data_IF_805563396840
#
_entry.id   IF_805563396840
#
_cell.length_a   1.000
_cell.length_b   1.000
_cell.length_c   1.000
_cell.angle_alpha   90.00
_cell.angle_beta   90.00
_cell.angle_gamma   90.00
#
_symmetry.space_group_name_H-M   'P 1'
#
loop_
_entity.id
_entity.type
_entity.pdbx_description
1 polymer ?
#
# COMPACT_ATOMS: atom_id res chain seq x y z
N UNK A 1 -3.31 34.61 19.76
CA UNK A 1 -3.81 33.66 18.78
C UNK A 1 -2.14 33.18 19.08
N UNK A 2 -1.24 33.04 19.00
CA UNK A 2 -0.35 32.18 19.15
C UNK A 2 0.00 31.71 20.38
N UNK A 3 -0.77 31.93 21.58
CA UNK A 3 -1.14 30.94 22.40
C UNK A 3 -1.59 29.86 22.35
N UNK A 4 -2.85 29.81 21.64
CA UNK A 4 -3.99 29.21 21.88
C UNK A 4 -3.85 27.77 20.47
N UNK A 5 -3.11 28.27 20.04
CA UNK A 5 -2.19 26.76 18.94
C UNK A 5 -1.43 26.53 19.64
N UNK A 6 -0.76 26.39 20.71
CA UNK A 6 0.32 26.09 21.37
C UNK A 6 -0.17 25.05 22.74
N UNK A 7 -1.84 25.48 22.93
CA UNK A 7 -2.02 24.97 24.09
C UNK A 7 -2.09 22.93 23.74
N UNK A 8 -1.58 22.36 24.95
CA UNK A 8 -1.35 21.23 24.44
C UNK A 8 -3.19 20.49 24.45
N UNK A 9 -3.71 21.20 25.12
CA UNK A 9 -4.97 20.47 25.23
C UNK A 9 -6.10 20.78 23.72
N UNK A 10 -5.80 22.05 22.68
CA UNK A 10 -6.05 21.72 20.88
C UNK A 10 -5.63 20.55 20.47
N UNK A 11 -3.87 20.04 20.65
CA UNK A 11 -3.49 19.02 20.64
C UNK A 11 -4.20 17.60 20.36
N UNK A 12 -4.67 17.76 22.07
CA UNK A 12 -5.33 16.72 22.50
C UNK A 12 -7.00 16.51 21.66
N UNK A 13 -6.77 17.45 21.29
CA UNK A 13 -8.45 17.50 21.23
C UNK A 13 -8.69 17.04 19.32
N UNK A 14 -7.61 17.48 18.78
CA UNK A 14 -7.28 16.84 17.09
C UNK A 14 -7.05 15.67 17.47
N UNK A 15 -6.31 15.17 18.46
CA UNK A 15 -5.98 13.80 18.32
C UNK A 15 -7.24 12.89 18.73
N UNK A 16 -7.94 13.41 19.93
CA UNK A 16 -9.12 12.94 19.99
C UNK A 16 -10.25 12.73 18.94
N UNK A 17 -10.31 13.77 17.97
CA UNK A 17 -11.29 13.78 16.56
C UNK A 17 -10.79 12.89 16.19
N UNK A 18 -9.26 12.83 15.65
CA UNK A 18 -8.65 11.61 14.52
C UNK A 18 -8.85 10.14 15.01
N UNK A 19 -8.59 10.06 16.58
CA UNK A 19 -8.66 8.65 16.94
C UNK A 19 -10.44 8.30 16.86
N UNK A 20 -11.39 9.04 17.17
CA UNK A 20 -12.79 8.33 16.57
C UNK A 20 -12.54 8.56 15.13
N UNK A 21 -12.50 9.34 13.97
CA UNK A 21 -12.56 8.95 12.89
C UNK A 21 -11.96 7.62 12.47
N UNK A 22 -10.58 7.16 12.89
CA UNK A 22 -10.02 6.23 12.69
C UNK A 22 -10.70 4.78 13.39
N UNK A 23 -11.38 4.85 14.27
CA UNK A 23 -12.17 3.97 15.00
C UNK A 23 -13.77 3.64 13.95
N UNK A 24 -14.38 4.96 13.78
CA UNK A 24 -15.64 5.03 12.83
C UNK A 24 -15.17 4.45 11.26
N UNK A 25 -13.80 4.52 10.79
CA UNK A 25 -13.06 4.33 9.45
C UNK A 25 -13.22 2.58 9.85
N UNK A 26 -12.90 2.15 10.83
CA UNK A 26 -12.42 0.65 10.83
C UNK A 26 -13.85 0.07 11.24
N UNK A 27 -14.98 0.56 11.65
CA UNK A 27 -16.56 0.15 12.13
C UNK A 27 -16.85 0.19 10.41
N UNK A 28 -16.61 1.42 10.09
CA UNK A 28 -17.42 1.19 8.92
C UNK A 28 -17.42 0.13 7.67
N UNK A 29 -15.58 0.06 7.82
CA UNK A 29 -15.19 -0.97 6.59
C UNK A 29 -16.06 -2.77 7.43
N UNK A 30 -16.06 -2.61 8.70
CA UNK A 30 -16.72 -4.21 8.71
C UNK A 30 -18.12 -4.23 8.67
N UNK A 31 -18.59 -3.61 9.30
CA UNK A 31 -20.16 -3.33 9.45
C UNK A 31 -20.83 -3.15 7.75
N UNK A 32 -20.35 -2.73 6.92
CA UNK A 32 -20.31 -2.04 5.47
C UNK A 32 -20.22 -3.40 4.14
N UNK A 33 -20.98 -4.53 4.82
CA UNK A 33 -20.23 -5.66 3.64
C UNK A 33 -21.52 -5.81 2.49
N UNK A 34 -22.23 -4.93 2.39
CA UNK A 34 -23.27 -5.05 1.29
C UNK A 34 -22.68 -3.66 0.07
N UNK A 35 -22.82 -5.00 -1.33
CA UNK A 35 -22.45 -3.98 -2.25
C UNK A 35 -23.36 -2.60 -2.58
N UNK A 36 -24.41 -2.59 -1.72
CA UNK A 36 -25.44 -1.53 -1.62
C UNK A 36 -24.94 -0.03 -1.05
N UNK A 37 -24.62 0.71 -2.17
CA UNK A 37 -24.42 2.52 -1.13
C UNK A 37 -25.20 2.57 -0.50
N UNK A 38 -26.73 2.72 -0.63
CA UNK A 38 -28.29 3.03 -0.34
C UNK A 38 -28.74 2.77 1.47
N UNK A 39 -27.74 1.86 1.97
CA UNK A 39 -28.48 1.52 3.12
C UNK A 39 -27.19 1.47 4.16
N UNK A 40 -26.51 2.19 3.84
CA UNK A 40 -25.08 2.92 4.56
C UNK A 40 -26.23 4.12 5.27
N UNK A 41 -26.50 3.80 6.61
CA UNK A 41 -27.40 4.46 7.01
C UNK A 41 -27.31 6.43 6.63
N UNK A 42 -28.02 7.40 6.55
CA UNK A 42 -27.61 8.61 6.49
C UNK A 42 -26.62 9.23 7.64
N UNK A 43 -26.72 8.51 8.89
CA UNK A 43 -25.53 8.69 9.68
C UNK A 43 -24.40 8.31 9.81
N UNK A 44 -23.79 7.44 8.45
CA UNK A 44 -22.35 7.28 8.45
C UNK A 44 -22.26 8.59 7.21
N UNK A 45 -22.99 8.77 6.27
CA UNK A 45 -22.89 10.30 5.64
C UNK A 45 -22.93 11.52 6.64
N UNK A 46 -23.45 11.48 7.59
CA UNK A 46 -23.65 12.63 8.52
C UNK A 46 -21.83 12.76 9.29
N UNK A 47 -21.59 11.34 9.39
CA UNK A 47 -20.34 11.57 10.47
C UNK A 47 -19.27 12.03 9.42
N UNK A 48 -19.27 11.07 8.53
CA UNK A 48 -17.94 11.95 7.18
C UNK A 48 -17.93 13.37 6.52
N UNK A 49 -19.16 13.69 6.74
CA UNK A 49 -19.15 15.59 6.86
C UNK A 49 -18.90 16.27 8.02
N UNK A 50 -19.39 15.48 9.06
CA UNK A 50 -18.96 16.12 10.75
C UNK A 50 -17.36 16.03 10.56
N UNK A 51 -16.55 14.74 10.41
CA UNK A 51 -15.22 14.89 10.71
C UNK A 51 -14.52 15.64 9.48
N UNK A 52 -15.22 15.83 8.42
CA UNK A 52 -14.87 16.67 7.24
C UNK A 52 -14.68 18.21 7.45
N UNK A 53 -16.07 18.83 8.03
CA UNK A 53 -15.82 19.73 8.96
C UNK A 53 -15.29 20.31 9.69
N UNK A 54 -14.80 19.17 10.52
CA UNK A 54 -13.94 19.64 11.84
C UNK A 54 -11.99 19.63 11.70
N UNK A 55 -11.96 19.22 10.39
CA UNK A 55 -10.93 18.75 9.52
C UNK A 55 -10.76 19.92 8.85
N UNK A 56 -11.44 21.22 8.39
CA UNK A 56 -11.39 21.72 7.61
C UNK A 56 -11.50 23.00 8.72
N UNK A 57 -11.95 23.15 10.21
CA UNK A 57 -12.10 24.03 10.58
C UNK A 57 -10.64 23.80 11.34
N UNK A 58 -9.79 22.44 11.67
CA UNK A 58 -8.21 22.69 12.67
C UNK A 58 -7.53 23.34 11.40
N UNK A 59 -7.57 22.78 9.98
CA UNK A 59 -6.71 23.74 9.24
C UNK A 59 -6.31 25.66 8.84
N UNK A 60 -8.21 25.98 8.98
CA UNK A 60 -8.26 27.25 8.76
C UNK A 60 -8.11 27.96 10.05
N UNK A 61 -7.90 27.21 11.49
CA UNK A 61 -7.14 28.00 12.69
C UNK A 61 -5.75 27.84 12.60
N UNK A 62 -5.01 26.69 12.12
CA UNK A 62 -3.74 26.60 11.72
C UNK A 62 -2.82 27.62 10.46
N UNK A 63 -3.97 28.01 10.02
CA UNK A 63 -3.25 29.03 8.90
C UNK A 63 -3.66 30.23 9.46
N UNK A 64 -4.79 30.96 10.52
CA UNK A 64 -5.03 31.71 10.95
C UNK A 64 -3.97 32.08 12.09
N UNK A 65 -3.54 31.04 12.38
CA UNK A 65 -2.52 31.08 13.80
C UNK A 65 -0.71 31.67 13.51
N UNK A 66 -0.98 31.47 11.57
CA UNK A 66 0.08 32.01 10.78
C UNK A 66 0.72 33.57 10.67
N UNK A 67 1.40 34.39 10.72
CA UNK A 67 1.37 35.50 10.95
C UNK A 67 1.78 36.06 9.53
N UNK A 68 2.77 35.39 8.79
CA UNK A 68 2.95 35.71 7.60
C UNK A 68 2.68 34.70 6.50
N UNK A 69 1.07 34.97 6.13
CA UNK A 69 0.81 33.45 4.83
C UNK A 69 1.56 32.83 3.99
N UNK A 70 2.28 33.55 3.36
CA UNK A 70 3.62 33.00 2.40
C UNK A 70 4.54 31.87 2.66
N UNK A 71 4.69 32.35 4.31
CA UNK A 71 5.70 30.89 4.72
C UNK A 71 4.64 30.02 5.23
N UNK A 72 3.53 29.74 5.54
CA UNK A 72 2.43 28.91 5.21
C UNK A 72 2.47 28.31 4.06
N UNK A 73 1.80 28.79 3.01
CA UNK A 73 2.28 27.86 1.74
C UNK A 73 3.57 27.61 1.36
N UNK A 74 4.43 27.86 1.64
CA UNK A 74 5.81 27.78 1.16
C UNK A 74 5.92 26.25 2.32
N UNK A 75 5.80 26.13 2.99
CA UNK A 75 6.02 24.94 4.06
C UNK A 75 5.20 23.18 2.91
N UNK A 76 5.61 22.31 2.28
CA UNK A 76 5.45 21.16 1.99
C UNK A 76 4.22 20.87 2.93
N UNK A 77 4.31 20.48 4.12
CA UNK A 77 3.84 19.63 4.83
C UNK A 77 2.52 20.36 4.95
N UNK A 78 2.06 21.48 5.46
CA UNK A 78 1.21 22.49 5.17
C UNK A 78 0.34 22.63 3.92
N UNK A 79 1.35 22.33 2.58
CA UNK A 79 0.40 22.25 1.47
C UNK A 79 -0.53 20.76 0.97
N UNK A 80 0.58 19.48 1.24
CA UNK A 80 0.00 18.49 1.39
C UNK A 80 -1.35 18.75 2.23
N UNK A 81 -1.58 18.64 3.54
CA UNK A 81 -2.25 18.55 4.09
C UNK A 81 -3.62 19.37 3.92
N UNK A 82 -3.49 20.91 3.60
CA UNK A 82 -4.45 21.40 2.37
C UNK A 82 -4.76 20.62 0.92
N UNK A 83 -3.65 20.13 0.30
CA UNK A 83 -4.32 19.28 -0.74
C UNK A 83 -5.18 18.12 -0.12
N UNK A 84 -4.86 17.26 1.56
CA UNK A 84 -5.60 16.48 1.25
C UNK A 84 -7.00 16.52 1.93
N UNK A 85 -7.25 17.87 2.66
CA UNK A 85 -8.37 18.52 2.82
C UNK A 85 -9.37 18.66 1.83
N UNK A 86 -8.76 19.64 0.45
CA UNK A 86 -9.03 19.80 -0.83
C UNK A 86 -9.86 18.68 -1.32
N UNK A 87 -9.02 17.94 -1.18
CA UNK A 87 -9.68 16.02 -1.84
C UNK A 87 -10.45 15.31 -1.16
N UNK A 88 -10.60 15.80 0.41
CA UNK A 88 -11.90 14.71 0.82
C UNK A 88 -13.25 15.81 0.44
N UNK A 89 -13.00 17.07 0.89
CA UNK A 89 -13.97 17.65 0.31
C UNK A 89 -14.68 17.59 -0.95
N UNK A 90 -13.63 17.49 -1.87
CA UNK A 90 -14.09 16.82 -3.72
C UNK A 90 -14.89 15.45 -3.36
N UNK A 91 -14.14 14.97 -2.83
CA UNK A 91 -14.92 13.05 -2.43
C UNK A 91 -16.31 13.17 -2.04
N UNK A 92 -16.51 14.13 -0.81
CA UNK A 92 -17.91 14.22 -0.51
C UNK A 92 -18.99 15.03 -1.17
N UNK A 93 -18.52 16.25 -1.61
CA UNK A 93 -19.14 17.02 -2.79
C UNK A 93 -19.21 15.77 -4.35
N UNK A 94 -18.61 15.33 -4.61
CA UNK A 94 -19.18 14.79 -6.10
C UNK A 94 -20.07 13.06 -5.43
N UNK A 95 -19.85 12.71 -4.29
CA UNK A 95 -20.64 11.85 -3.90
C UNK A 95 -22.02 12.22 -3.44
N UNK A 96 -22.06 13.33 -3.03
CA UNK A 96 -23.48 14.67 -3.10
C UNK A 96 -24.40 14.59 -4.86
N UNK A 97 -23.24 15.64 -5.27
CA UNK A 97 -23.31 15.71 -6.84
C UNK A 97 -23.90 14.72 -8.16
N UNK A 98 -23.10 13.33 -7.70
CA UNK A 98 -24.24 12.46 -8.42
C UNK A 98 -25.46 11.74 -8.34
N UNK A 99 -25.37 11.78 -6.59
CA UNK A 99 -26.88 11.84 -6.12
C UNK A 99 -28.32 12.62 -6.40
N UNK A 100 -27.46 13.92 -7.04
CA UNK A 100 -28.23 14.70 -7.45
C UNK A 100 -28.64 14.74 -8.63
N UNK A 101 -27.08 14.62 -10.00
CA UNK A 101 -28.11 14.46 -11.01
C UNK A 101 -28.42 13.17 -11.43
N UNK A 102 -28.18 11.87 -10.84
CA UNK A 102 -28.74 11.06 -11.45
C UNK A 102 -30.23 10.45 -11.24
N UNK A 103 -30.88 11.18 -10.08
CA UNK A 103 -32.20 10.60 -9.13
C UNK A 103 -32.21 9.04 -8.88
N UNK A 104 -30.87 8.19 -9.29
CA UNK A 104 -30.79 7.04 -9.31
C UNK A 104 -30.18 6.77 -8.15
N UNK A 105 -30.82 6.17 -7.66
CA UNK A 105 -30.20 5.18 -6.44
C UNK A 105 -28.95 4.30 -6.78
N UNK A 106 -28.53 4.06 -7.80
CA UNK A 106 -27.85 2.75 -8.33
C UNK A 106 -26.70 2.67 -9.44
N UNK A 107 -26.14 3.91 -9.13
CA UNK A 107 -25.58 4.49 -10.67
C UNK A 107 -24.76 3.07 -11.14
N UNK A 108 -25.02 1.94 -12.55
CA UNK A 108 -23.94 1.16 -12.99
C UNK A 108 -24.10 2.19 -14.23
N UNK A 109 -22.69 2.88 -14.23
CA UNK A 109 -22.44 3.51 -15.43
C UNK A 109 -20.81 3.04 -15.86
N UNK A 110 -20.79 2.10 -16.80
CA UNK A 110 -19.93 1.38 -17.27
C UNK A 110 -18.50 1.93 -17.56
N UNK A 111 -18.41 3.25 -17.68
CA UNK A 111 -17.45 4.36 -17.64
C UNK A 111 -16.82 4.63 -16.54
N UNK A 112 -17.43 5.00 -15.43
CA UNK A 112 -17.52 5.15 -14.03
C UNK A 112 -17.04 4.05 -13.28
N UNK A 113 -16.60 3.01 -13.47
CA UNK A 113 -15.68 2.02 -12.68
C UNK A 113 -14.38 2.28 -12.43
N UNK A 114 -13.95 3.37 -13.12
CA UNK A 114 -12.63 3.62 -12.65
C UNK A 114 -12.60 4.81 -11.89
N UNK A 115 -13.37 5.86 -12.01
CA UNK A 115 -13.24 6.99 -11.53
C UNK A 115 -13.54 6.78 -9.60
N UNK A 116 -14.88 5.96 -9.90
CA UNK A 116 -15.63 4.65 -8.50
C UNK A 116 -14.23 4.47 -7.32
N UNK A 117 -13.27 3.60 -8.22
CA UNK A 117 -12.18 2.68 -7.60
C UNK A 117 -11.44 4.35 -7.37
N UNK A 118 -10.73 5.16 -8.05
CA UNK A 118 -9.88 6.27 -7.79
C UNK A 118 -10.98 6.62 -6.12
N UNK A 119 -12.12 7.34 -6.38
CA UNK A 119 -12.81 7.41 -5.42
C UNK A 119 -13.26 6.96 -3.98
N UNK A 120 -12.91 5.57 -3.88
CA UNK A 120 -12.79 4.59 -3.00
C UNK A 120 -10.93 4.48 -2.34
N UNK A 121 -9.75 4.84 -3.15
CA UNK A 121 -8.83 5.34 -2.81
C UNK A 121 -8.70 6.25 -1.91
N UNK A 122 -9.09 7.76 -2.16
CA UNK A 122 -9.58 8.87 -1.72
C UNK A 122 -9.83 8.90 -0.66
N UNK A 123 -10.73 7.88 -0.12
CA UNK A 123 -11.10 8.11 1.54
C UNK A 123 -9.65 7.04 2.75
N UNK A 124 -9.10 6.17 1.46
CA UNK A 124 -7.96 5.74 2.63
C UNK A 124 -6.74 7.00 2.89
N UNK A 125 -7.01 8.37 2.08
CA UNK A 125 -6.05 9.61 2.03
C UNK A 125 -6.68 10.22 3.51
N UNK A 126 -7.55 9.65 4.19
CA UNK A 126 -7.66 10.24 5.74
C UNK A 126 -6.85 9.22 6.65
N UNK A 127 -6.48 7.97 6.05
CA UNK A 127 -5.45 7.69 7.21
C UNK A 127 -4.34 7.63 6.77
N UNK A 128 -3.82 8.66 6.16
CA UNK A 128 -2.55 9.28 5.93
C UNK A 128 -2.45 10.56 6.96
N UNK A 129 -3.76 11.15 7.39
CA UNK A 129 -3.64 11.84 8.16
C UNK A 129 -2.95 11.53 9.42
N UNK A 130 -3.75 10.51 9.42
CA UNK A 130 -3.74 9.93 11.01
C UNK A 130 -1.78 9.45 11.38
N UNK A 131 -1.28 8.94 10.32
CA UNK A 131 -0.24 8.88 10.08
C UNK A 131 0.99 10.50 10.82
N UNK A 132 0.31 11.23 10.35
CA UNK A 132 0.74 12.67 10.53
C UNK A 132 1.02 13.77 11.31
N UNK A 133 -0.24 13.08 12.44
CA UNK A 133 -0.54 13.57 13.84
C UNK A 133 0.74 13.07 14.56
N UNK A 134 0.82 11.73 14.48
CA UNK A 134 2.06 11.02 15.42
C UNK A 134 3.41 11.07 14.24
N UNK A 135 4.04 12.51 15.05
CA UNK A 135 5.52 12.66 14.74
C UNK A 135 6.53 11.69 14.34
N UNK A 136 6.34 10.75 15.63
CA UNK A 136 6.66 9.86 16.03
C UNK A 136 6.99 8.32 14.82
N UNK A 137 5.63 8.30 14.16
CA UNK A 137 5.49 7.22 12.78
C UNK A 137 5.93 7.67 11.51
N UNK A 138 6.23 8.97 11.42
CA UNK A 138 6.90 9.67 10.53
C UNK A 138 8.34 9.81 10.68
N UNK A 139 8.74 9.53 11.72
CA UNK A 139 10.12 9.37 12.08
C UNK A 139 10.61 8.39 11.61
N UNK A 140 9.95 7.33 11.79
CA UNK A 140 10.16 5.83 11.66
C UNK A 140 9.66 5.48 10.44
N UNK A 141 8.79 6.02 9.89
CA UNK A 141 8.71 5.77 8.42
C UNK A 141 10.25 6.13 7.64
N UNK A 142 10.19 7.87 7.77
CA UNK A 142 11.74 8.07 7.11
C UNK A 142 12.84 7.44 7.86
N UNK A 143 12.86 7.14 8.64
CA UNK A 143 14.22 5.51 8.99
C UNK A 143 13.89 4.43 8.51
N UNK A 144 13.10 3.65 8.09
CA UNK A 144 12.41 2.98 6.75
C UNK A 144 13.10 2.89 5.25
N UNK A 145 12.45 4.57 5.33
CA UNK A 145 12.77 5.03 3.63
C UNK A 145 14.21 5.00 3.87
N UNK A 146 15.08 5.65 4.16
CA UNK A 146 16.61 5.29 4.03
C UNK A 146 16.92 3.94 4.57
N UNK A 147 16.44 3.11 5.25
CA UNK A 147 16.66 1.58 5.53
C UNK A 147 16.66 1.17 3.85
N UNK A 148 15.56 1.57 3.32
CA UNK A 148 15.21 0.60 2.03
C UNK A 148 15.85 0.64 0.95
N UNK A 149 16.83 2.12 1.16
CA UNK A 149 18.05 2.43 -0.27
C UNK A 149 18.92 1.35 0.02
N UNK A 150 19.36 1.29 1.30
CA UNK A 150 20.39 0.36 1.89
C UNK A 150 20.16 -0.91 1.35
N UNK A 151 18.98 -1.70 1.89
CA UNK A 151 18.56 -2.64 1.16
C UNK A 151 18.32 -2.82 -0.14
N UNK A 152 17.87 -1.74 -0.77
CA UNK A 152 17.73 -1.47 -2.39
C UNK A 152 19.40 -1.72 -3.11
N UNK A 153 20.12 -1.89 -2.87
CA UNK A 153 21.19 -2.35 -3.22
C UNK A 153 22.19 -3.78 -2.82
N UNK A 154 21.88 -4.01 -1.60
CA UNK A 154 22.08 -5.96 -1.51
C UNK A 154 21.19 -6.38 -2.21
N UNK A 155 19.23 -6.10 -2.78
CA UNK A 155 18.90 -6.43 -3.60
C UNK A 155 18.94 -6.51 -4.84
N UNK A 156 20.11 -5.75 -5.08
CA UNK A 156 20.02 -5.38 -6.93
C UNK A 156 20.95 -6.19 -6.92
N UNK A 157 22.47 -6.45 -6.24
CA UNK A 157 23.73 -7.50 -6.30
C UNK A 157 22.82 -9.10 -5.81
N UNK A 158 21.70 -9.15 -5.54
CA UNK A 158 20.81 -10.36 -5.41
C UNK A 158 20.44 -10.24 -6.73
N UNK A 159 19.92 -9.85 -7.31
CA UNK A 159 19.34 -10.07 -8.70
C UNK A 159 20.14 -9.80 -10.33
N UNK A 160 21.57 -9.56 -9.33
CA UNK A 160 22.65 -9.74 -10.46
C UNK A 160 23.15 -11.19 -10.26
N UNK A 161 23.45 -11.99 -9.07
CA UNK A 161 23.79 -12.88 -8.78
C UNK A 161 22.52 -13.82 -9.29
N UNK A 162 21.19 -13.51 -9.07
CA UNK A 162 20.36 -14.82 -9.72
C UNK A 162 20.32 -14.48 -10.84
N UNK A 163 20.41 -13.70 -12.01
CA UNK A 163 20.21 -13.48 -13.31
C UNK A 163 21.84 -14.64 -13.74
N UNK A 164 22.85 -14.09 -13.44
CA UNK A 164 24.05 -15.17 -13.58
C UNK A 164 24.67 -16.45 -13.44
N UNK A 165 23.15 -16.88 -12.05
CA UNK A 165 23.00 -18.37 -12.05
C UNK A 165 22.36 -18.96 -13.28
N UNK A 166 21.06 -18.01 -13.47
CA UNK A 166 20.28 -18.65 -14.45
C UNK A 166 20.67 -18.39 -15.67
N UNK A 167 21.64 -18.07 -16.41
CA UNK A 167 22.49 -17.81 -17.41
C UNK A 167 22.99 -19.23 -17.49
N UNK A 168 23.94 -19.60 -16.04
CA UNK A 168 24.83 -21.03 -16.34
C UNK A 168 23.65 -22.05 -16.48
N UNK A 169 22.89 -22.12 -15.23
CA UNK A 169 21.26 -23.36 -15.80
C UNK A 169 21.19 -23.31 -17.13
N UNK A 170 20.63 -22.08 -17.81
CA UNK A 170 20.13 -22.50 -19.25
C UNK A 170 20.86 -22.96 -19.94
N UNK A 171 22.54 -22.55 -19.79
CA UNK A 171 23.55 -22.80 -20.34
C UNK A 171 23.59 -24.92 -20.23
N UNK A 172 23.66 -25.25 -19.09
CA UNK A 172 23.86 -26.42 -18.62
C UNK A 172 22.88 -27.15 -18.53
N UNK A 173 21.09 -26.92 -18.93
CA UNK A 173 20.25 -27.70 -18.71
C UNK A 173 19.39 -27.46 -20.34
N UNK A 174 19.92 -26.95 -20.95
CA UNK A 174 19.41 -26.61 -22.35
C UNK A 174 19.86 -27.38 -23.75
N UNK A 175 20.81 -28.14 -22.60
CA UNK A 175 21.25 -29.60 -23.59
C UNK A 175 20.37 -30.76 -23.27
N UNK A 176 19.54 -30.80 -22.14
CA UNK A 176 18.79 -32.50 -22.21
C UNK A 176 17.34 -31.83 -22.47
N UNK A 177 16.72 -32.82 -23.36
CA UNK A 177 15.61 -32.90 -24.04
C UNK A 177 14.44 -32.81 -22.92
N UNK A 178 14.47 -33.39 -21.94
CA UNK A 178 13.58 -33.38 -20.92
C UNK A 178 13.27 -32.44 -20.39
N UNK A 179 14.43 -31.58 -20.11
CA UNK A 179 14.35 -30.54 -19.39
C UNK A 179 14.34 -29.25 -19.76
N UNK A 180 14.46 -28.97 -21.55
CA UNK A 180 13.95 -27.89 -22.18
C UNK A 180 12.84 -27.07 -22.04
N UNK A 181 11.95 -28.41 -21.90
CA UNK A 181 10.37 -27.94 -21.82
C UNK A 181 10.15 -27.05 -20.69
N UNK A 182 10.78 -26.84 -19.47
CA UNK A 182 10.76 -25.85 -18.46
C UNK A 182 12.00 -25.21 -18.48
N UNK A 183 13.39 -25.02 -18.85
CA UNK A 183 14.27 -24.29 -18.73
C UNK A 183 14.49 -23.57 -19.91
N UNK A 184 13.70 -23.56 -21.16
CA UNK A 184 14.12 -23.18 -22.37
C UNK A 184 14.06 -21.30 -23.02
N UNK A 185 13.74 -21.18 -21.68
CA UNK A 185 13.90 -19.76 -21.53
C UNK A 185 14.97 -19.21 -20.25
N UNK A 186 15.71 -18.40 -20.62
CA UNK A 186 16.16 -17.57 -19.45
C UNK A 186 14.91 -16.51 -18.43
N UNK A 187 14.19 -16.15 -18.77
CA UNK A 187 13.04 -16.01 -17.56
C UNK A 187 12.47 -17.17 -16.81
N UNK A 188 12.32 -18.15 -17.41
CA UNK A 188 11.84 -19.09 -16.67
C UNK A 188 12.93 -20.37 -15.75
N UNK A 189 14.10 -19.43 -16.09
CA UNK A 189 15.45 -20.36 -15.43
C UNK A 189 15.93 -19.41 -14.11
N UNK A 190 15.63 -17.78 -14.60
CA UNK A 190 15.94 -16.84 -13.74
C UNK A 190 14.87 -16.93 -12.14
N UNK A 191 13.55 -17.28 -12.96
CA UNK A 191 12.14 -17.01 -12.00
C UNK A 191 12.41 -18.31 -11.15
N UNK A 192 12.65 -19.70 -11.93
CA UNK A 192 12.96 -21.36 -10.95
C UNK A 192 13.57 -20.91 -9.73
N UNK A 193 14.98 -20.17 -10.33
CA UNK A 193 15.77 -20.17 -9.24
C UNK A 193 15.85 -18.91 -8.16
N UNK A 194 14.85 -17.78 -8.64
CA UNK A 194 14.66 -16.78 -7.45
C UNK A 194 13.56 -17.94 -6.78
N UNK A 195 12.41 -18.87 -7.18
CA UNK A 195 11.15 -19.23 -6.57
C UNK A 195 11.78 -20.23 -5.65
N UNK A 196 12.96 -21.07 -5.94
CA UNK A 196 13.62 -21.94 -5.22
C UNK A 196 14.59 -21.51 -3.74
N UNK A 197 15.14 -20.05 -4.04
CA UNK A 197 15.62 -19.22 -3.14
C UNK A 197 15.10 -18.91 -1.79
N UNK A 198 13.95 -18.57 -2.56
CA UNK A 198 12.88 -17.68 -1.59
C UNK A 198 11.95 -18.76 -0.88
N UNK A 199 11.17 -20.06 -1.54
CA UNK A 199 10.75 -20.62 -0.97
C UNK A 199 11.48 -21.97 -0.16
N UNK A 200 12.67 -21.97 0.03
CA UNK A 200 13.62 -23.32 0.53
C UNK A 200 13.67 -22.76 2.12
N UNK A 201 13.50 -21.60 2.77
CA UNK A 201 13.15 -21.22 4.29
C UNK A 201 11.51 -20.96 4.18
N UNK A 202 10.57 -21.17 4.04
CA UNK A 202 9.55 -21.68 3.86
C UNK A 202 9.47 -23.42 3.57
N UNK A 203 9.40 -23.99 4.70
CA UNK A 203 9.23 -25.09 4.63
C UNK A 203 7.78 -25.73 4.60
N UNK A 204 6.92 -25.22 3.55
CA UNK A 204 5.46 -25.82 3.03
C UNK A 204 6.34 -27.12 2.59
N UNK A 205 6.21 -28.22 3.28
CA UNK A 205 6.94 -29.16 2.72
C UNK A 205 5.44 -30.29 2.09
N UNK A 206 4.04 -29.96 1.66
CA UNK A 206 3.12 -31.43 1.44
C UNK A 206 3.16 -30.84 -0.42
N UNK A 207 3.06 -29.46 -0.71
CA UNK A 207 3.11 -28.97 -2.01
C UNK A 207 4.42 -29.15 -2.87
N UNK A 208 5.44 -28.83 -2.06
CA UNK A 208 7.11 -29.37 -2.62
C UNK A 208 6.99 -30.77 -3.13
N UNK A 209 6.42 -31.49 -2.21
CA UNK A 209 6.73 -33.21 -2.48
C UNK A 209 5.59 -33.45 -3.55
N UNK A 210 4.40 -32.94 -3.80
CA UNK A 210 3.69 -33.00 -5.11
C UNK A 210 4.47 -32.72 -6.22
N UNK A 211 5.38 -31.59 -6.30
CA UNK A 211 5.75 -30.76 -7.34
C UNK A 211 7.07 -31.94 -7.66
N UNK A 212 7.55 -32.72 -6.53
CA UNK A 212 8.47 -33.00 -6.44
C UNK A 212 8.84 -34.69 -6.61
N UNK A 213 7.77 -35.27 -6.18
CA UNK A 213 7.21 -36.63 -6.07
C UNK A 213 6.45 -37.39 -7.13
N UNK A 214 6.06 -36.31 -8.54
CA UNK A 214 5.33 -36.57 -9.58
C UNK A 214 6.42 -36.70 -10.51
N UNK A 215 7.57 -36.03 -10.41
CA UNK A 215 8.62 -36.08 -11.34
C UNK A 215 10.04 -36.33 -10.50
N UNK A 216 10.29 -37.78 -10.74
CA UNK A 216 11.39 -38.83 -10.28
C UNK A 216 12.52 -37.87 -10.73
N UNK A 217 13.59 -37.06 -9.83
CA UNK A 217 14.04 -36.07 -9.59
C UNK A 217 15.16 -36.63 -8.43
N UNK A 218 15.84 -37.87 -8.52
CA UNK A 218 16.45 -38.46 -7.49
C UNK A 218 17.95 -37.56 -7.17
N UNK A 219 17.89 -36.70 -6.07
CA UNK A 219 18.25 -36.11 -5.50
C UNK A 219 20.14 -36.22 -5.25
N UNK A 220 20.40 -37.59 -5.53
CA UNK A 220 21.57 -38.04 -5.37
C UNK A 220 22.36 -37.58 -6.68
N UNK A 221 22.34 -37.02 -7.74
CA UNK A 221 22.45 -37.12 -8.99
C UNK A 221 22.54 -35.71 -8.68
N UNK A 222 22.18 -34.94 -8.32
CA UNK A 222 23.11 -32.74 -8.36
C UNK A 222 23.66 -32.33 -7.41
N UNK A 223 23.70 -33.53 -6.03
CA UNK A 223 25.03 -33.48 -4.83
C UNK A 223 26.10 -33.98 -5.66
N UNK A 224 26.19 -35.46 -6.20
CA UNK A 224 27.19 -36.13 -6.91
C UNK A 224 27.95 -35.35 -7.89
N UNK A 225 27.39 -34.68 -8.98
CA UNK A 225 27.56 -33.57 -9.83
C UNK A 225 28.35 -32.60 -9.48
N UNK A 226 28.14 -31.83 -8.28
CA UNK A 226 28.70 -30.82 -7.63
C UNK A 226 30.07 -31.10 -7.18
N UNK A 227 30.46 -32.46 -6.69
CA UNK A 227 31.29 -32.86 -5.59
C UNK A 227 32.15 -33.97 -6.16
N UNK A 228 31.92 -34.13 -7.82
CA UNK A 228 32.86 -35.47 -7.99
C UNK A 228 33.70 -34.78 -9.18
N UNK A 229 33.83 -33.59 -8.93
CA UNK A 229 35.00 -32.62 -9.99
C UNK A 229 36.23 -32.21 -9.16
N UNK A 230 36.39 -32.97 -7.87
CA UNK A 230 37.70 -32.49 -7.48
C UNK A 230 38.28 -34.28 -6.72
N UNK A 231 38.89 -35.20 -7.70
CA UNK A 231 39.82 -36.21 -7.30
C UNK A 231 39.70 -36.95 -7.92
#
# INVERSE_FOLDING_TARGET
MQQIARSDWFSYLTLLVISMNAVYIGVSEQWNKSDTLLESDLVFQLFDHFFCGAFMLELIVRFCAVRHKSDSLRDSWFRFDALLVFLSIFDTWLMTAILAITNIQTVALPTAGSAWKLLRLLRLSRLVRLVRCLPELLTLINGMLEAARAVGSSLLLLAILIYMFGIVMHMFLSSNEELADRFGTLALSVCGLFCWMGLSHLKLNPLWKLFFQKRNMRWSSFSCALFSCHV
#
